data_IF_341680875198
#
_entry.id   IF_341680875198
#
_cell.length_a   1.000
_cell.length_b   1.000
_cell.length_c   1.000
_cell.angle_alpha   90.00
_cell.angle_beta   90.00
_cell.angle_gamma   90.00
#
_symmetry.space_group_name_H-M   'P 1'
#
loop_
_entity.id
_entity.type
_entity.pdbx_description
1 polymer ?
#
# COMPACT_ATOMS: atom_id res chain seq x y z
N UNK A 1 13.03 -6.57 17.67
CA UNK A 1 11.87 -5.39 17.05
C UNK A 1 10.73 -5.92 16.02
N UNK A 2 9.78 -5.78 16.08
CA UNK A 2 8.56 -5.79 15.22
C UNK A 2 8.46 -5.36 13.69
N UNK A 3 9.35 -6.65 12.74
CA UNK A 3 9.69 -5.84 11.34
C UNK A 3 9.03 -4.90 10.60
N UNK A 4 8.71 -3.56 10.85
CA UNK A 4 7.46 -2.70 9.91
C UNK A 4 7.88 -3.41 8.52
N UNK A 5 6.35 -3.64 8.13
CA UNK A 5 6.27 -4.29 6.66
C UNK A 5 5.92 -2.85 6.15
N UNK A 6 6.04 -2.51 4.52
CA UNK A 6 5.34 -1.84 4.14
C UNK A 6 4.57 -2.59 2.83
N UNK A 7 2.65 -2.15 2.75
CA UNK A 7 2.11 -2.97 1.78
C UNK A 7 2.19 -1.60 0.67
N UNK A 8 2.53 -1.88 -0.75
CA UNK A 8 2.30 -0.86 -2.09
C UNK A 8 1.32 -1.24 -2.47
N UNK A 9 0.00 -0.66 -2.28
CA UNK A 9 -1.21 -0.96 -2.99
C UNK A 9 -1.09 -0.07 -4.48
N UNK A 10 -1.04 -0.86 -5.49
CA UNK A 10 -1.26 -0.15 -6.73
C UNK A 10 -2.47 -0.42 -7.49
N UNK A 11 -3.66 -1.06 -7.24
CA UNK A 11 -5.12 -1.15 -7.43
C UNK A 11 -5.42 -1.97 -6.84
N UNK A 12 -6.56 -1.22 -6.49
CA UNK A 12 -7.37 -1.81 -5.56
C UNK A 12 -8.69 -0.66 -5.05
N UNK A 13 -9.15 -1.28 -3.92
CA UNK A 13 -10.14 0.14 -3.79
C UNK A 13 -9.84 1.11 -2.85
N UNK A 14 -10.39 2.42 -3.18
CA UNK A 14 -10.16 3.55 -2.79
C UNK A 14 -9.74 3.11 -1.03
N UNK A 15 -8.57 3.89 -1.11
CA UNK A 15 -8.10 5.00 -1.10
C UNK A 15 -6.50 4.61 -1.96
N UNK A 16 -6.92 3.40 -2.84
CA UNK A 16 -5.57 2.95 -3.47
C UNK A 16 -5.46 4.50 -4.59
N UNK A 17 -3.99 4.20 -5.01
CA UNK A 17 -2.88 3.97 -4.62
C UNK A 17 -2.15 4.21 -3.51
N UNK A 18 -1.71 3.63 -2.97
CA UNK A 18 -0.68 3.97 -1.86
C UNK A 18 -0.18 2.72 -0.67
N UNK A 19 0.84 3.64 0.24
CA UNK A 19 1.57 2.77 0.76
C UNK A 19 0.80 2.33 1.83
N UNK A 20 0.90 1.22 2.49
CA UNK A 20 -0.34 1.31 3.65
C UNK A 20 1.34 0.14 4.72
N UNK A 21 0.62 0.96 6.43
CA UNK A 21 1.81 -0.08 7.19
C UNK A 21 1.03 -1.07 7.89
N UNK A 22 -0.27 -1.48 7.48
CA UNK A 22 -1.04 -2.76 7.70
C UNK A 22 -1.89 -3.54 6.53
N UNK A 23 -1.73 -4.84 7.25
CA UNK A 23 -2.21 -5.90 6.34
C UNK A 23 -3.59 -5.68 5.96
N UNK A 24 -4.34 -5.76 7.44
CA UNK A 24 -5.76 -5.74 7.33
C UNK A 24 -6.26 -5.04 6.53
N UNK A 25 -6.00 -3.52 6.27
CA UNK A 25 -6.45 -2.90 5.35
C UNK A 25 -5.99 -3.13 4.22
N UNK A 26 -4.67 -3.25 3.49
CA UNK A 26 -4.26 -4.38 2.44
C UNK A 26 -5.47 -5.32 2.52
N UNK A 27 -5.53 -6.04 2.87
CA UNK A 27 -6.13 -7.10 2.72
C UNK A 27 -8.37 -7.00 2.46
N UNK A 28 -8.55 -5.82 3.20
CA UNK A 28 -9.80 -4.97 2.75
C UNK A 28 -9.48 -4.30 1.62
N UNK A 29 -8.27 -3.63 1.21
CA UNK A 29 -8.60 -2.93 0.00
C UNK A 29 -8.46 -4.08 -1.33
N UNK A 30 -7.85 -5.44 -1.42
CA UNK A 30 -7.99 -6.45 -2.62
C UNK A 30 -8.82 -7.15 -2.24
N UNK A 31 -9.66 -7.29 -1.62
CA UNK A 31 -9.99 -8.53 -1.09
C UNK A 31 -11.69 -8.05 -1.74
N UNK A 32 -12.04 -8.89 -2.55
CA UNK A 32 -13.20 -8.26 -3.86
C UNK A 32 -13.27 -7.61 -4.75
N UNK A 33 -11.74 -7.02 -4.77
CA UNK A 33 -11.95 -6.10 -6.61
C UNK A 33 -10.71 -6.87 -7.27
N UNK A 34 -11.77 -7.20 -8.66
CA UNK A 34 -10.80 -7.87 -9.23
C UNK A 34 -9.93 -7.00 -9.96
N UNK A 35 -8.62 -8.02 -9.77
CA UNK A 35 -7.38 -7.14 -10.75
C UNK A 35 -6.73 -5.95 -9.62
N UNK A 36 -6.49 -6.71 -8.45
CA UNK A 36 -5.93 -5.61 -6.99
C UNK A 36 -4.73 -6.34 -7.78
N UNK A 37 -3.82 -5.03 -7.84
CA UNK A 37 -2.33 -5.51 -7.35
C UNK A 37 -1.51 -4.53 -6.05
N UNK A 38 -1.29 -5.81 -5.37
CA UNK A 38 -0.45 -5.24 -4.27
C UNK A 38 0.98 -5.68 -4.37
N UNK A 39 1.89 -5.37 -3.26
CA UNK A 39 3.21 -5.78 -2.80
C UNK A 39 3.56 -5.45 -0.99
N UNK A 40 4.10 -6.04 -0.65
CA UNK A 40 4.85 -6.34 0.74
C UNK A 40 6.08 -5.84 0.11
N UNK A 41 6.93 -4.82 1.17
CA UNK A 41 8.10 -4.91 0.49
C UNK A 41 9.04 -4.53 2.29
N UNK A 42 10.05 -4.75 2.59
CA UNK A 42 10.57 -4.50 3.70
C UNK A 42 11.40 -2.98 4.04
N UNK A 43 11.37 -2.13 2.60
CA UNK A 43 11.62 -0.67 2.74
C UNK A 43 10.55 0.01 1.60
N UNK A 44 11.12 1.26 1.88
CA UNK A 44 10.05 2.46 1.30
C UNK A 44 10.13 2.50 0.01
N UNK A 45 11.64 2.13 -0.34
CA UNK A 45 11.82 2.82 -1.53
C UNK A 45 11.65 1.88 -2.73
N UNK A 46 11.32 0.35 -2.42
CA UNK A 46 10.65 -0.76 -3.05
C UNK A 46 9.30 -0.61 -3.32
N UNK A 47 8.60 0.06 -2.13
CA UNK A 47 7.32 -0.36 -2.39
C UNK A 47 6.78 1.30 -3.10
N UNK A 48 7.49 2.14 -3.09
CA UNK A 48 7.40 3.51 -4.05
C UNK A 48 7.78 2.59 -5.18
N UNK A 49 8.91 1.89 -5.42
CA UNK A 49 9.25 1.63 -7.14
C UNK A 49 8.41 0.51 -7.62
N UNK A 50 7.68 -0.32 -6.47
CA UNK A 50 6.76 -0.94 -7.28
C UNK A 50 5.45 0.04 -7.58
N UNK A 51 4.94 1.38 -6.97
CA UNK A 51 3.80 2.33 -7.63
C UNK A 51 4.26 2.89 -8.72
N UNK A 52 5.50 3.14 -8.79
CA UNK A 52 5.64 4.05 -10.08
C UNK A 52 5.54 2.94 -11.44
N UNK A 53 6.00 1.78 -11.31
CA UNK A 53 6.08 0.14 -12.50
C UNK A 53 4.83 0.59 -12.52
N UNK A 54 3.81 0.65 -11.72
CA UNK A 54 2.33 0.54 -12.03
C UNK A 54 1.60 1.55 -12.56
N UNK A 55 2.11 2.89 -12.65
CA UNK A 55 2.09 4.06 -13.42
C UNK A 55 1.21 4.95 -12.15
N UNK A 56 1.79 4.89 -10.94
CA UNK A 56 0.78 5.58 -9.34
C UNK A 56 1.81 6.65 -9.39
N UNK A 57 0.93 7.67 -9.83
CA UNK A 57 1.76 9.14 -9.34
C UNK A 57 2.37 9.79 -8.15
N UNK A 58 3.94 10.32 -7.91
CA UNK A 58 4.15 10.36 -7.12
C UNK A 58 3.51 10.91 -5.40
N UNK A 59 2.46 12.04 -5.96
CA UNK A 59 1.57 12.51 -4.89
C UNK A 59 0.67 11.46 -4.34
N UNK A 60 0.10 9.93 -5.02
CA UNK A 60 -0.21 9.68 -4.32
C UNK A 60 0.45 7.89 -3.88
N UNK A 61 1.38 8.58 -3.08
CA UNK A 61 2.42 7.66 -2.68
C UNK A 61 2.83 7.62 -0.93
N UNK A 62 1.16 8.42 -0.54
CA UNK A 62 1.43 8.70 0.81
C UNK A 62 1.47 7.35 1.73
N UNK A 63 2.48 7.05 2.12
CA UNK A 63 2.43 6.58 3.22
C UNK A 63 0.83 6.87 4.84
N UNK A 64 0.17 5.96 4.75
CA UNK A 64 -0.83 5.59 5.15
C UNK A 64 -0.83 5.26 6.53
N UNK A 65 -0.22 5.47 7.43
CA UNK A 65 0.12 5.03 9.01
C UNK A 65 -1.09 5.70 9.54
N UNK A 66 -2.20 4.05 9.83
CA UNK A 66 -3.88 4.28 10.22
C UNK A 66 -3.33 3.67 11.89
N UNK A 67 -2.18 4.76 12.53
CA UNK A 67 -2.31 4.86 13.72
C UNK A 67 -3.16 6.15 14.80
N UNK A 68 -3.90 5.90 15.50
CA UNK A 68 -4.21 7.14 16.03
C UNK A 68 -5.43 7.30 14.98
N UNK A 69 -6.62 7.55 15.97
CA UNK A 69 -7.34 7.22 17.33
C UNK A 69 -8.26 6.28 17.74
N UNK A 70 -7.68 5.57 18.84
CA UNK A 70 -8.62 4.97 20.08
C UNK A 70 -9.85 5.53 20.12
#
# INVERSE_FOLDING_TARGET
MPSRRYYAVAQGRPPAPGILLSWDETKSLVNGYPGAKHQSFSTLDKAIEFLVENGVPKEQRVIRDVSIER
#
